data_IF_138887882031
#
_entry.id   IF_138887882031
#
_cell.length_a   1.000
_cell.length_b   1.000
_cell.length_c   1.000
_cell.angle_alpha   90.00
_cell.angle_beta   90.00
_cell.angle_gamma   90.00
#
_symmetry.space_group_name_H-M   'P 1'
#
loop_
_entity.id
_entity.type
_entity.pdbx_description
1 polymer ?
#
# COMPACT_ATOMS: atom_id res chain seq x y z
N UNK A 1 -39.67 -34.47 44.99
CA UNK A 1 -39.94 -33.44 45.98
C UNK A 1 -39.40 -32.42 45.28
N UNK A 2 -39.72 -31.25 45.22
CA UNK A 2 -41.10 -30.55 45.76
C UNK A 2 -40.93 -29.96 44.44
N UNK A 3 -42.10 -29.24 43.79
CA UNK A 3 -42.30 -27.92 42.67
C UNK A 3 -41.88 -27.07 43.41
N UNK A 4 -42.22 -25.41 42.84
CA UNK A 4 -43.14 -24.72 43.09
C UNK A 4 -42.75 -24.10 41.83
N UNK A 5 -44.28 -23.95 41.50
CA UNK A 5 -44.66 -22.68 39.92
C UNK A 5 -44.67 -21.28 40.33
N UNK A 6 -44.20 -20.26 39.96
CA UNK A 6 -45.18 -18.92 39.58
C UNK A 6 -45.21 -17.90 38.90
N UNK A 7 -45.61 -17.79 38.10
CA UNK A 7 -46.59 -17.35 37.66
C UNK A 7 -46.84 -15.62 37.03
N UNK A 8 -46.97 -15.27 35.51
CA UNK A 8 -46.89 -14.14 35.12
C UNK A 8 -47.65 -13.04 34.93
N UNK A 9 -47.38 -11.94 35.38
CA UNK A 9 -47.75 -10.60 35.39
C UNK A 9 -47.70 -9.79 34.28
N UNK A 10 -48.95 -9.44 33.61
CA UNK A 10 -49.21 -8.46 32.56
C UNK A 10 -48.99 -7.37 32.86
N UNK A 11 -48.55 -6.29 31.89
CA UNK A 11 -49.12 -4.78 32.22
C UNK A 11 -49.41 -4.20 30.87
N UNK A 12 -50.45 -4.17 30.35
CA UNK A 12 -51.10 -3.35 29.78
C UNK A 12 -51.05 -1.75 30.03
N UNK A 13 -50.39 -0.69 28.95
CA UNK A 13 -50.81 0.34 29.26
C UNK A 13 -51.17 0.83 28.07
N UNK A 14 -52.25 1.30 27.97
CA UNK A 14 -53.45 1.59 26.72
C UNK A 14 -52.37 3.32 26.72
N UNK A 15 -52.66 3.08 24.79
CA UNK A 15 -52.81 3.97 24.05
C UNK A 15 -53.69 5.11 24.05
N UNK A 16 -54.20 6.30 24.57
CA UNK A 16 -54.72 7.49 24.99
C UNK A 16 -54.99 8.10 22.74
N UNK A 17 -55.15 8.55 22.37
CA UNK A 17 -56.01 8.82 21.12
C UNK A 17 -55.89 10.58 21.44
N UNK A 18 -55.44 11.40 20.28
CA UNK A 18 -54.96 12.98 20.82
C UNK A 18 -55.86 13.94 20.94
N UNK A 19 -56.32 14.88 21.03
CA UNK A 19 -57.47 15.82 21.53
C UNK A 19 -57.29 16.59 20.40
N UNK A 20 -58.63 16.71 19.84
CA UNK A 20 -58.63 17.12 18.99
C UNK A 20 -59.03 19.07 18.54
N UNK A 21 -58.67 19.90 19.68
CA UNK A 21 -58.70 21.09 19.80
C UNK A 21 -57.64 21.90 19.56
N UNK A 22 -56.04 21.71 19.20
CA UNK A 22 -55.08 22.14 19.31
C UNK A 22 -54.98 22.93 17.77
N UNK A 23 -54.16 24.59 18.08
CA UNK A 23 -54.99 25.62 17.02
C UNK A 23 -54.19 25.19 15.53
N UNK A 24 -54.38 25.39 14.71
CA UNK A 24 -53.72 25.40 13.27
C UNK A 24 -53.03 26.76 12.71
N UNK A 25 -51.37 26.77 12.59
CA UNK A 25 -50.42 27.40 12.83
C UNK A 25 -51.15 27.40 10.87
N UNK A 26 -51.07 28.66 10.41
CA UNK A 26 -51.24 28.95 8.93
C UNK A 26 -49.62 28.86 8.39
N UNK A 27 -49.34 28.31 7.19
CA UNK A 27 -48.05 27.53 6.76
C UNK A 27 -48.63 28.93 5.16
N UNK A 28 -47.73 29.70 5.66
CA UNK A 28 -47.21 30.92 4.70
C UNK A 28 -45.98 29.97 3.38
N UNK A 29 -46.33 30.24 2.10
CA UNK A 29 -46.15 29.55 1.03
C UNK A 29 -44.54 31.05 1.19
N UNK A 30 -43.67 30.36 0.81
CA UNK A 30 -42.47 31.21 -0.11
C UNK A 30 -42.32 30.56 -0.91
N UNK A 31 -42.35 30.65 -2.00
CA UNK A 31 -41.58 30.27 -3.38
C UNK A 31 -40.41 30.72 -3.70
N UNK A 32 -39.41 30.61 -3.73
CA UNK A 32 -38.02 30.98 -4.56
C UNK A 32 -37.12 29.91 -4.75
N UNK A 33 -36.89 28.44 -5.49
CA UNK A 33 -35.98 28.01 -6.14
C UNK A 33 -35.21 28.50 -6.44
N UNK A 34 -33.89 29.03 -6.63
CA UNK A 34 -32.53 28.89 -7.30
C UNK A 34 -32.04 27.95 -7.31
N UNK A 35 -31.67 27.28 -8.41
CA UNK A 35 -30.77 26.05 -7.90
C UNK A 35 -29.34 26.10 -8.03
N UNK A 36 -29.32 25.39 -6.79
CA UNK A 36 -27.58 25.60 -6.45
C UNK A 36 -26.44 24.71 -7.54
N UNK A 37 -26.16 25.30 -8.46
CA UNK A 37 -25.50 24.59 -9.16
C UNK A 37 -24.26 24.31 -8.60
N UNK A 38 -23.83 22.99 -7.91
CA UNK A 38 -22.75 22.43 -7.66
C UNK A 38 -21.51 22.90 -8.58
N UNK A 39 -20.22 23.47 -8.08
CA UNK A 39 -19.40 23.01 -8.87
C UNK A 39 -18.69 22.02 -9.13
N UNK A 40 -18.78 21.63 -10.67
CA UNK A 40 -17.94 20.42 -11.04
C UNK A 40 -16.46 20.49 -10.75
N UNK A 41 -16.17 19.57 -9.64
CA UNK A 41 -14.26 19.54 -9.69
C UNK A 41 -13.89 18.82 -10.72
N UNK A 42 -13.86 19.43 -12.06
CA UNK A 42 -12.93 18.65 -12.97
C UNK A 42 -12.00 18.46 -12.76
N UNK A 43 -11.75 17.60 -12.52
CA UNK A 43 -9.82 16.71 -12.50
C UNK A 43 -9.98 17.21 -14.30
N UNK A 44 -8.62 18.02 -14.30
CA UNK A 44 -8.29 18.08 -15.84
C UNK A 44 -7.60 16.57 -16.32
N UNK A 45 -8.01 15.49 -17.13
CA UNK A 45 -7.96 14.37 -17.60
C UNK A 45 -6.64 15.17 -18.60
N UNK A 46 -5.38 14.98 -18.34
CA UNK A 46 -4.82 15.25 -19.60
C UNK A 46 -4.13 13.73 -20.00
N UNK A 47 -5.06 13.63 -21.12
CA UNK A 47 -4.47 12.71 -22.29
C UNK A 47 -2.28 12.47 -22.16
N UNK A 48 -1.89 11.66 -21.46
CA UNK A 48 -0.71 11.79 -22.36
C UNK A 48 -0.45 11.15 -23.67
N UNK A 49 -0.12 12.00 -24.32
CA UNK A 49 0.25 11.68 -25.75
C UNK A 49 1.40 10.94 -25.21
N UNK A 50 1.30 9.39 -26.11
CA UNK A 50 2.74 8.32 -25.98
C UNK A 50 3.41 9.06 -26.73
N UNK A 51 4.68 10.08 -26.75
CA UNK A 51 5.77 10.74 -27.30
C UNK A 51 7.00 9.92 -27.59
N UNK A 52 7.01 8.99 -28.36
CA UNK A 52 8.62 8.41 -28.55
C UNK A 52 9.56 8.94 -27.90
N UNK A 53 10.39 8.37 -27.50
CA UNK A 53 12.13 8.39 -27.30
C UNK A 53 12.96 9.60 -26.83
N UNK A 54 11.91 9.99 -25.73
CA UNK A 54 13.10 10.53 -24.65
C UNK A 54 12.60 10.19 -22.92
N UNK A 55 13.82 10.04 -22.48
CA UNK A 55 13.62 9.32 -21.07
C UNK A 55 12.77 10.34 -20.25
N UNK A 56 11.98 9.30 -19.73
CA UNK A 56 10.57 9.49 -19.14
C UNK A 56 11.73 10.72 -17.88
N UNK A 57 10.75 11.92 -17.27
CA UNK A 57 11.29 12.51 -16.06
C UNK A 57 11.61 11.36 -14.67
N UNK A 58 10.53 10.14 -14.90
CA UNK A 58 10.27 9.71 -14.20
C UNK A 58 11.29 8.15 -13.68
N UNK A 59 12.36 8.25 -15.34
CA UNK A 59 13.28 7.44 -15.18
C UNK A 59 14.61 8.07 -14.59
N UNK A 60 14.46 9.19 -14.28
CA UNK A 60 15.77 10.31 -13.87
C UNK A 60 15.42 10.00 -12.01
N UNK A 61 14.20 10.31 -11.78
CA UNK A 61 14.21 10.45 -10.74
C UNK A 61 14.21 8.60 -9.79
N UNK A 62 14.48 7.66 -10.35
CA UNK A 62 14.35 6.24 -10.40
C UNK A 62 16.11 5.58 -10.02
N UNK A 63 16.77 6.74 -10.65
CA UNK A 63 18.41 6.28 -10.46
C UNK A 63 18.83 6.88 -8.56
N UNK A 64 18.24 7.40 -8.49
CA UNK A 64 18.36 7.80 -6.88
C UNK A 64 18.44 6.64 -6.19
N UNK A 65 19.19 6.28 -5.00
CA UNK A 65 19.07 5.09 -3.93
C UNK A 65 17.50 5.10 -3.42
N UNK A 66 16.99 5.86 -2.68
CA UNK A 66 15.65 6.05 -2.36
C UNK A 66 14.89 7.04 -3.06
N UNK A 67 13.44 6.51 -3.67
CA UNK A 67 12.53 7.48 -3.99
C UNK A 67 11.20 7.42 -3.07
N UNK A 68 10.56 8.88 -2.97
CA UNK A 68 9.76 9.12 -2.14
C UNK A 68 8.16 9.58 -2.94
N UNK A 69 7.65 8.75 -2.61
CA UNK A 69 6.18 8.53 -3.56
C UNK A 69 5.30 8.81 -2.21
N UNK A 70 4.33 9.78 -2.72
CA UNK A 70 2.73 9.96 -1.70
C UNK A 70 1.82 9.69 -2.36
N UNK A 71 1.37 8.74 -1.87
CA UNK A 71 -0.70 8.55 -2.76
C UNK A 71 -1.24 9.20 -1.67
N UNK A 72 -2.06 10.07 -2.32
CA UNK A 72 -3.09 10.34 -1.26
C UNK A 72 -4.79 9.61 -1.56
N UNK A 73 -5.35 9.00 -1.21
CA UNK A 73 -6.54 8.46 -1.18
C UNK A 73 -7.55 9.37 -0.95
N UNK A 74 -8.83 8.97 -1.78
CA UNK A 74 -9.64 9.56 -2.09
C UNK A 74 -10.56 9.70 -0.49
N UNK A 75 -11.51 10.41 -0.39
CA UNK A 75 -12.63 10.19 0.82
C UNK A 75 -13.25 9.23 0.97
N UNK A 76 -13.26 8.51 2.11
CA UNK A 76 -14.21 6.57 2.04
C UNK A 76 -15.65 7.39 2.04
N UNK A 77 -16.17 6.36 1.85
CA UNK A 77 -18.07 6.74 2.07
C UNK A 77 -18.51 7.49 3.03
N UNK A 78 -17.70 6.51 4.26
CA UNK A 78 -18.18 6.77 5.43
C UNK A 78 -17.78 8.67 6.43
N UNK A 79 -16.50 9.17 5.83
CA UNK A 79 -15.78 9.78 6.06
C UNK A 79 -16.85 11.26 5.06
N UNK A 80 -17.47 11.01 3.80
CA UNK A 80 -18.38 11.97 3.25
C UNK A 80 -19.51 11.53 4.14
N UNK A 81 -20.46 10.88 4.37
CA UNK A 81 -21.28 11.01 4.80
C UNK A 81 -21.26 11.74 6.13
N UNK A 82 -20.52 11.50 7.18
CA UNK A 82 -19.96 12.59 8.29
C UNK A 82 -19.47 13.81 8.13
N UNK A 83 -19.70 14.39 6.73
CA UNK A 83 -19.25 15.93 6.27
C UNK A 83 -17.74 16.37 6.62
N UNK A 84 -17.05 15.03 5.88
CA UNK A 84 -15.46 15.58 6.21
C UNK A 84 -14.89 16.28 4.40
N UNK A 85 -14.41 17.21 4.94
CA UNK A 85 -13.87 17.62 3.79
C UNK A 85 -12.43 17.66 3.44
N UNK A 86 -11.76 17.67 2.07
CA UNK A 86 -10.74 17.34 1.95
C UNK A 86 -9.59 18.61 2.06
N UNK A 87 -8.59 18.44 2.79
CA UNK A 87 -7.76 19.20 3.60
C UNK A 87 -6.04 19.42 2.91
N UNK A 88 -6.18 18.26 1.69
CA UNK A 88 -5.09 17.83 1.05
C UNK A 88 -5.16 18.40 -0.28
N UNK A 89 -4.14 19.32 -1.34
CA UNK A 89 -4.28 19.86 -2.42
C UNK A 89 -3.12 18.68 -2.94
N UNK A 90 -2.94 18.57 -4.00
CA UNK A 90 -1.91 17.37 -4.73
C UNK A 90 -1.70 18.57 -5.99
N UNK A 91 -0.31 18.58 -6.24
CA UNK A 91 0.16 19.65 -7.16
C UNK A 91 1.60 19.23 -7.73
N UNK A 92 1.62 18.31 -9.27
CA UNK A 92 2.74 17.96 -9.69
C UNK A 92 3.51 17.30 -8.68
N UNK A 93 4.63 17.46 -8.07
CA UNK A 93 5.49 16.97 -6.73
C UNK A 93 5.60 17.66 -5.52
N UNK A 94 4.27 18.28 -4.90
CA UNK A 94 4.15 18.96 -4.06
C UNK A 94 2.60 18.25 -3.68
N UNK A 95 2.56 18.46 -1.95
CA UNK A 95 1.54 17.81 -1.59
C UNK A 95 1.34 19.39 -0.49
N UNK A 96 0.21 20.33 -0.57
CA UNK A 96 -0.24 21.28 0.79
C UNK A 96 -1.26 20.63 1.46
N UNK A 97 -1.39 21.19 2.79
CA UNK A 97 -2.42 20.32 3.43
C UNK A 97 -2.49 21.82 4.44
N UNK A 98 -3.64 22.05 4.40
CA UNK A 98 -4.69 23.33 4.96
C UNK A 98 -5.93 23.13 5.13
N UNK A 99 -6.63 24.58 5.69
CA UNK A 99 -8.00 24.49 5.78
C UNK A 99 -8.42 24.37 5.16
N UNK A 100 -10.20 23.99 4.66
CA UNK A 100 -10.79 23.23 3.81
C UNK A 100 -11.33 24.99 3.29
N UNK A 101 -11.46 25.60 4.06
CA UNK A 101 -12.42 26.96 3.59
C UNK A 101 -11.61 27.87 2.92
N UNK A 102 -10.05 27.94 3.29
CA UNK A 102 -8.83 28.72 2.79
C UNK A 102 -8.80 28.19 1.51
N UNK A 103 -8.35 26.69 1.59
CA UNK A 103 -8.41 26.21 0.11
C UNK A 103 -9.02 25.77 -1.20
N UNK A 104 -10.80 26.17 -0.65
CA UNK A 104 -11.70 26.49 -1.54
C UNK A 104 -11.73 27.87 -2.19
N UNK A 105 -11.54 29.04 -1.34
CA UNK A 105 -12.05 30.40 -1.12
C UNK A 105 -10.62 31.01 -2.42
N UNK A 106 -9.45 30.43 -2.74
CA UNK A 106 -8.51 30.96 -3.44
C UNK A 106 -8.04 30.32 -4.58
N UNK A 107 -8.91 30.13 -5.38
CA UNK A 107 -8.51 29.28 -6.75
C UNK A 107 -6.90 29.65 -7.33
N UNK A 108 -6.58 28.70 -7.72
CA UNK A 108 -5.29 28.66 -8.45
C UNK A 108 -4.16 29.73 -7.73
N UNK A 109 -4.05 30.23 -6.00
CA UNK A 109 -3.01 30.61 -5.88
C UNK A 109 -2.27 30.11 -4.56
N UNK A 110 -0.74 30.20 -4.71
CA UNK A 110 0.46 29.15 -3.84
C UNK A 110 -0.18 29.39 -2.64
N UNK A 111 -0.46 27.84 -1.87
CA UNK A 111 -1.15 27.40 -0.69
C UNK A 111 -0.88 28.28 0.32
N UNK A 112 -1.60 28.91 1.31
CA UNK A 112 -1.25 29.07 2.86
C UNK A 112 -1.74 27.85 3.24
N UNK A 113 -0.58 27.07 3.86
CA UNK A 113 -0.62 25.75 4.26
C UNK A 113 0.67 24.96 4.45
N UNK A 114 0.83 23.96 5.06
CA UNK A 114 2.01 23.22 4.86
C UNK A 114 2.08 22.50 3.63
N UNK A 115 3.28 23.10 2.83
CA UNK A 115 3.93 22.48 1.86
C UNK A 115 4.63 21.78 1.66
N UNK A 116 4.31 20.23 0.73
CA UNK A 116 5.72 19.30 1.24
C UNK A 116 6.16 18.94 -0.35
N UNK A 117 7.55 18.56 -0.42
CA UNK A 117 7.83 17.99 -2.03
C UNK A 117 8.23 17.29 -1.87
N UNK A 118 8.39 16.04 -2.28
CA UNK A 118 8.38 14.50 -2.93
C UNK A 118 9.05 14.72 -4.23
N UNK A 119 8.77 13.45 -4.54
CA UNK A 119 9.40 12.78 -5.76
C UNK A 119 8.34 12.60 -6.83
N UNK A 120 7.83 11.54 -6.22
CA UNK A 120 6.21 11.72 -6.93
C UNK A 120 5.00 12.04 -5.90
N UNK A 121 4.05 12.30 -7.04
CA UNK A 121 2.79 12.42 -5.95
C UNK A 121 1.69 11.79 -6.52
N UNK A 122 1.16 11.06 -6.12
CA UNK A 122 -0.40 9.82 -6.85
C UNK A 122 -1.66 10.62 -6.17
N UNK A 123 -2.31 10.99 -7.22
CA UNK A 123 -3.91 11.07 -6.64
C UNK A 123 -4.87 10.10 -6.75
N UNK A 124 -5.62 9.74 -6.10
CA UNK A 124 -7.05 9.07 -6.48
C UNK A 124 -6.99 7.29 -6.09
N UNK A 125 -7.81 6.37 -6.73
CA UNK A 125 -8.09 5.56 -6.92
C UNK A 125 -7.02 4.33 -7.57
N UNK A 126 -6.92 5.05 -8.46
CA UNK A 126 -5.98 3.87 -9.83
C UNK A 126 -4.66 3.18 -9.42
N UNK A 127 -4.87 1.80 -8.69
CA UNK A 127 -4.08 0.84 -9.14
C UNK A 127 -2.94 0.82 -10.18
N UNK A 128 -4.05 1.21 -11.54
CA UNK A 128 -2.82 0.61 -12.42
C UNK A 128 -1.71 1.56 -12.33
N UNK A 129 -2.37 3.33 -12.07
CA UNK A 129 -1.02 4.41 -12.11
C UNK A 129 0.04 3.78 -11.09
N UNK A 130 -0.56 3.56 -10.22
CA UNK A 130 0.85 3.22 -9.30
C UNK A 130 1.46 1.78 -9.15
N UNK A 131 1.24 0.90 -9.81
CA UNK A 131 1.93 0.28 -10.67
C UNK A 131 2.50 0.94 -11.60
N UNK A 132 2.03 1.21 -12.61
CA UNK A 132 2.94 2.37 -14.06
C UNK A 132 4.07 2.87 -13.40
N UNK A 133 4.00 3.66 -12.45
CA UNK A 133 4.65 4.90 -11.50
C UNK A 133 5.71 3.86 -10.39
N UNK A 134 5.05 2.96 -10.19
CA UNK A 134 6.42 2.09 -8.81
C UNK A 134 6.85 0.91 -9.31
N UNK A 135 5.76 0.47 -9.41
CA UNK A 135 6.06 -1.21 -9.69
C UNK A 135 6.92 -1.40 -10.97
N UNK A 136 7.02 -1.07 -12.52
CA UNK A 136 7.33 -1.09 -13.52
C UNK A 136 8.58 -1.08 -12.97
N UNK A 137 9.59 0.52 -12.89
CA UNK A 137 10.45 0.93 -12.76
C UNK A 137 11.34 -0.14 -11.49
N UNK A 138 10.58 -0.49 -10.39
CA UNK A 138 11.20 -2.13 -9.45
C UNK A 138 11.54 -3.05 -10.18
N UNK A 139 10.46 -3.49 -11.30
CA UNK A 139 10.91 -4.71 -12.13
C UNK A 139 12.09 -4.74 -12.75
N UNK A 140 11.85 -3.29 -13.72
CA UNK A 140 12.84 -2.94 -14.35
C UNK A 140 14.45 -3.04 -13.48
N UNK A 141 14.30 -2.66 -12.09
CA UNK A 141 15.74 -2.91 -11.16
C UNK A 141 16.09 -4.53 -11.33
N UNK A 142 14.82 -4.88 -10.60
CA UNK A 142 15.16 -6.31 -10.38
C UNK A 142 15.28 -7.37 -12.11
N UNK A 143 15.36 -6.80 -13.30
CA UNK A 143 15.28 -7.72 -14.07
C UNK A 143 16.68 -7.17 -14.48
N UNK A 144 17.25 -6.13 -14.04
CA UNK A 144 19.09 -5.64 -14.88
C UNK A 144 19.74 -6.52 -13.15
N UNK A 145 19.24 -7.24 -12.19
CA UNK A 145 20.06 -7.85 -11.35
C UNK A 145 20.03 -6.93 -9.91
N UNK A 146 19.26 -6.00 -9.66
CA UNK A 146 19.82 -4.93 -9.11
C UNK A 146 18.41 -5.23 -7.79
N UNK A 147 18.82 -5.46 -6.43
CA UNK A 147 17.73 -5.34 -5.35
C UNK A 147 17.01 -4.53 -5.41
N UNK A 148 15.67 -4.64 -5.19
CA UNK A 148 14.79 -3.39 -5.21
C UNK A 148 13.78 -3.51 -3.86
N UNK A 149 12.75 -2.57 -3.26
CA UNK A 149 12.33 -2.84 -2.16
C UNK A 149 11.33 -1.83 -2.33
N UNK A 150 9.70 -2.03 -2.24
CA UNK A 150 8.53 -0.97 -1.79
C UNK A 150 8.17 -0.90 -0.64
N UNK A 151 7.84 0.01 -0.02
CA UNK A 151 7.60 -0.21 1.68
C UNK A 151 6.24 0.78 1.38
N UNK A 152 5.12 0.45 2.01
CA UNK A 152 4.27 0.87 2.44
C UNK A 152 3.68 1.73 3.52
N UNK A 153 3.86 2.85 3.55
CA UNK A 153 4.63 3.16 4.93
C UNK A 153 3.00 4.91 5.13
N UNK A 154 2.37 4.84 6.38
CA UNK A 154 1.23 5.69 6.90
C UNK A 154 0.98 4.97 8.12
N UNK A 155 -0.56 5.91 8.64
CA UNK A 155 -1.44 5.54 9.55
C UNK A 155 -1.99 4.41 9.11
N UNK A 156 -2.97 4.21 10.13
CA UNK A 156 -3.83 2.75 10.08
C UNK A 156 -5.09 3.82 9.16
N UNK A 157 -5.47 3.10 7.88
CA UNK A 157 -6.51 3.66 7.22
C UNK A 157 -6.25 4.58 6.25
N UNK A 158 -4.76 4.17 5.82
CA UNK A 158 -4.46 5.88 4.96
C UNK A 158 -4.22 4.73 3.63
N UNK A 159 -4.73 3.91 3.60
CA UNK A 159 -4.66 3.05 2.12
C UNK A 159 -3.40 1.73 1.80
N UNK A 160 -2.32 1.27 2.78
CA UNK A 160 -1.23 0.65 2.70
C UNK A 160 -1.33 -0.39 2.03
N UNK A 161 -2.17 -1.26 2.91
CA UNK A 161 -2.69 -2.66 2.31
C UNK A 161 -3.52 -2.56 0.71
N UNK A 162 -3.94 -1.90 0.84
CA UNK A 162 -4.98 -1.02 -0.81
C UNK A 162 -4.23 -1.11 -1.74
N UNK A 163 -2.89 -0.26 -1.15
CA UNK A 163 -1.51 0.13 -2.14
C UNK A 163 -1.31 -0.96 -2.70
N UNK A 164 -0.41 -1.79 -1.63
CA UNK A 164 0.17 -3.57 -2.00
C UNK A 164 -0.95 -4.90 -1.83
N UNK A 165 -1.53 -4.81 -1.67
CA UNK A 165 -2.47 -6.34 -2.21
C UNK A 165 -3.51 -5.77 -3.33
N UNK A 166 -4.40 -4.93 -2.54
CA UNK A 166 -5.36 -4.15 -3.07
C UNK A 166 -6.80 -5.30 -3.02
N UNK A 167 -7.84 -5.26 -4.01
CA UNK A 167 -8.85 -5.91 -3.82
C UNK A 167 -8.47 -6.77 -4.91
N UNK A 168 -10.02 -7.00 -5.90
CA UNK A 168 -10.00 -8.11 -7.06
C UNK A 168 -9.74 -7.15 -8.54
N UNK A 169 -9.90 -7.85 -9.07
CA UNK A 169 -9.80 -6.79 -10.94
C UNK A 169 -8.76 -6.01 -10.51
N UNK A 170 -9.44 -4.72 -11.41
CA UNK A 170 -9.02 -3.41 -11.64
C UNK A 170 -8.72 -2.84 -10.00
N UNK A 171 -8.86 -3.24 -8.88
CA UNK A 171 -8.65 -2.68 -7.26
C UNK A 171 -7.05 -3.48 -7.33
N UNK A 172 -6.78 -4.65 -7.59
CA UNK A 172 -5.44 -5.06 -7.26
C UNK A 172 -3.99 -4.18 -7.12
N UNK A 173 -3.62 -4.49 -5.87
CA UNK A 173 -2.01 -4.02 -5.62
C UNK A 173 -1.17 -3.89 -6.21
N UNK A 174 -0.24 -3.45 -5.75
CA UNK A 174 1.10 -3.41 -6.42
C UNK A 174 1.78 -5.04 -6.24
N UNK A 175 1.77 -6.11 -5.28
CA UNK A 175 2.21 -7.12 -5.34
C UNK A 175 1.60 -7.91 -6.07
N UNK A 176 0.31 -8.06 -6.63
CA UNK A 176 -0.43 -9.44 -7.55
C UNK A 176 0.36 -8.40 -8.86
N UNK A 177 0.18 -7.55 -9.17
CA UNK A 177 0.49 -6.83 -10.31
C UNK A 177 1.87 -6.56 -10.80
N UNK A 178 2.90 -6.77 -9.93
CA UNK A 178 3.97 -7.07 -9.80
C UNK A 178 4.82 -8.10 -10.37
N UNK A 179 4.14 -9.32 -9.40
CA UNK A 179 3.88 -10.71 -10.18
C UNK A 179 3.59 -10.98 -11.18
N UNK A 180 2.85 -10.27 -11.67
CA UNK A 180 1.91 -11.19 -13.12
C UNK A 180 3.19 -10.24 -14.21
N UNK A 181 3.33 -8.73 -13.84
CA UNK A 181 4.45 -8.42 -14.72
C UNK A 181 6.05 -8.87 -15.05
N UNK A 182 6.22 -9.48 -13.96
CA UNK A 182 7.49 -10.84 -13.81
C UNK A 182 7.25 -12.02 -14.35
N UNK A 183 6.49 -12.30 -14.74
CA UNK A 183 6.14 -13.76 -15.52
C UNK A 183 5.82 -13.18 -16.93
N UNK A 184 5.27 -11.98 -17.81
CA UNK A 184 5.17 -11.57 -18.46
C UNK A 184 6.50 -11.62 -19.10
N UNK A 185 7.45 -10.61 -18.69
CA UNK A 185 8.69 -11.02 -18.46
C UNK A 185 9.59 -12.04 -18.78
N UNK A 186 9.02 -12.79 -17.90
CA UNK A 186 9.89 -14.49 -18.10
C UNK A 186 9.38 -15.18 -19.09
N UNK A 187 8.31 -15.08 -19.79
CA UNK A 187 7.55 -15.92 -20.44
C UNK A 187 8.06 -15.08 -21.71
N UNK A 188 8.17 -13.92 -21.87
CA UNK A 188 8.59 -13.36 -23.08
C UNK A 188 10.12 -13.68 -23.69
N UNK A 189 10.51 -13.96 -22.63
CA UNK A 189 12.10 -14.17 -22.64
C UNK A 189 12.73 -15.74 -22.36
N UNK A 190 11.60 -17.02 -22.63
CA UNK A 190 11.76 -17.91 -22.12
C UNK A 190 12.55 -18.85 -23.11
N UNK A 191 12.78 -18.21 -24.13
CA UNK A 191 13.41 -18.66 -25.64
C UNK A 191 14.77 -18.44 -25.32
N UNK A 192 15.06 -17.11 -24.39
CA UNK A 192 16.52 -17.46 -24.58
C UNK A 192 17.33 -17.24 -23.07
N UNK A 193 16.69 -17.54 -22.17
CA UNK A 193 17.03 -17.25 -20.62
C UNK A 193 15.82 -18.62 -19.98
N UNK A 194 16.23 -18.99 -18.90
CA UNK A 194 15.88 -19.60 -17.74
C UNK A 194 15.70 -18.66 -16.70
N UNK A 195 14.24 -18.39 -16.37
CA UNK A 195 14.08 -17.96 -15.05
C UNK A 195 13.49 -18.72 -14.38
N UNK A 196 13.88 -18.02 -13.13
CA UNK A 196 13.30 -19.22 -11.74
C UNK A 196 13.41 -18.01 -10.64
N UNK A 197 11.80 -18.43 -10.24
CA UNK A 197 11.61 -17.72 -8.79
C UNK A 197 11.55 -18.02 -7.94
N UNK A 198 11.70 -17.52 -6.32
CA UNK A 198 11.68 -18.00 -5.20
C UNK A 198 11.00 -16.95 -4.31
N UNK A 199 9.61 -17.97 -3.98
CA UNK A 199 9.16 -16.86 -3.21
C UNK A 199 8.83 -16.70 -2.12
N UNK A 200 8.92 -16.28 -0.85
CA UNK A 200 8.35 -15.97 0.86
C UNK A 200 7.86 -14.73 1.12
N UNK A 201 7.26 -15.69 2.21
CA UNK A 201 6.55 -14.57 2.62
C UNK A 201 6.03 -14.85 4.43
N UNK A 202 6.39 -13.66 5.11
CA UNK A 202 6.67 -13.51 6.74
C UNK A 202 5.93 -12.43 7.31
N UNK A 203 5.28 -12.76 8.08
CA UNK A 203 4.70 -11.41 9.17
C UNK A 203 5.71 -10.92 10.54
N UNK A 204 6.27 -9.61 10.45
CA UNK A 204 6.58 -9.20 11.37
C UNK A 204 5.89 -8.74 12.67
N UNK A 205 5.78 -9.26 13.61
CA UNK A 205 4.68 -9.21 15.03
C UNK A 205 5.39 -8.78 16.66
N UNK A 206 5.01 -8.08 16.92
CA UNK A 206 5.78 -7.84 18.42
C UNK A 206 6.74 -7.79 18.32
N UNK A 207 7.82 -7.78 17.61
CA UNK A 207 9.34 -8.30 17.35
C UNK A 207 9.67 -9.79 17.03
N UNK A 208 8.59 -10.39 16.96
CA UNK A 208 8.68 -11.99 15.95
C UNK A 208 8.00 -12.00 15.18
N UNK A 209 9.30 -12.73 14.17
CA UNK A 209 9.18 -13.20 12.43
C UNK A 209 8.02 -14.86 12.63
N UNK A 210 7.16 -14.49 12.07
CA UNK A 210 6.15 -15.66 11.52
C UNK A 210 6.12 -15.67 9.89
N UNK A 211 5.93 -17.29 9.61
CA UNK A 211 5.75 -17.90 8.50
C UNK A 211 4.19 -17.61 8.15
N UNK A 212 3.88 -17.11 7.03
CA UNK A 212 3.01 -16.84 6.42
C UNK A 212 2.57 -17.88 5.43
N UNK A 213 3.16 -18.74 4.70
CA UNK A 213 2.97 -20.00 4.14
C UNK A 213 2.98 -21.08 4.75
N UNK A 214 3.62 -20.99 6.34
CA UNK A 214 3.47 -22.50 7.04
C UNK A 214 3.28 -22.25 8.47
N UNK A 215 2.12 -21.88 8.85
CA UNK A 215 1.81 -21.16 10.12
C UNK A 215 2.01 -22.62 11.34
N UNK A 216 3.36 -22.82 11.73
CA UNK A 216 4.10 -23.13 12.47
C UNK A 216 3.25 -23.37 14.17
N UNK A 217 2.59 -22.07 14.21
CA UNK A 217 2.85 -21.12 15.03
C UNK A 217 3.67 -21.09 16.07
N UNK A 218 5.29 -21.19 15.66
CA UNK A 218 6.19 -20.73 16.69
C UNK A 218 7.02 -19.44 15.97
N UNK A 219 7.80 -18.79 16.39
CA UNK A 219 8.32 -17.56 15.92
C UNK A 219 9.49 -17.73 15.28
N UNK A 220 9.64 -17.54 14.31
CA UNK A 220 11.30 -17.74 13.51
C UNK A 220 12.48 -16.57 14.07
N UNK A 221 13.81 -16.96 13.94
CA UNK A 221 14.47 -15.85 14.62
C UNK A 221 15.29 -15.35 13.31
N UNK A 222 15.62 -13.71 13.24
CA UNK A 222 16.73 -13.61 12.66
C UNK A 222 18.15 -13.74 12.93
N UNK A 223 18.87 -13.78 11.78
CA UNK A 223 20.31 -14.15 11.78
C UNK A 223 20.69 -12.93 10.74
N UNK A 224 22.07 -12.96 10.89
CA UNK A 224 23.09 -12.61 10.46
C UNK A 224 23.64 -13.46 9.64
N UNK A 225 23.92 -13.06 8.26
CA UNK A 225 24.85 -14.51 7.12
C UNK A 225 25.84 -13.50 6.94
N UNK A 226 27.30 -13.98 7.11
CA UNK A 226 28.09 -13.32 6.72
C UNK A 226 28.93 -12.84 5.29
N UNK A 227 27.31 -13.00 4.31
CA UNK A 227 27.52 -12.42 2.64
C UNK A 227 26.36 -12.20 2.22
N UNK A 228 25.22 -12.77 2.84
CA UNK A 228 23.88 -12.59 2.59
C UNK A 228 23.34 -11.43 3.23
N UNK A 229 23.75 -11.08 4.81
CA UNK A 229 23.34 -10.10 5.66
C UNK A 229 22.34 -10.55 6.60
N UNK A 230 21.09 -9.89 6.69
CA UNK A 230 20.10 -10.28 7.57
C UNK A 230 19.37 -11.30 6.98
N UNK A 231 18.87 -12.29 7.36
CA UNK A 231 18.07 -13.32 7.14
C UNK A 231 17.38 -14.23 8.03
N UNK A 232 16.45 -15.12 7.91
CA UNK A 232 15.60 -16.18 8.12
C UNK A 232 15.61 -17.26 8.11
N UNK A 233 16.76 -18.39 8.50
CA UNK A 233 17.10 -19.46 8.04
C UNK A 233 15.98 -20.29 7.68
N UNK A 234 14.94 -20.32 8.88
CA UNK A 234 13.88 -21.41 9.00
C UNK A 234 12.68 -20.84 8.16
N UNK A 235 12.45 -19.83 7.11
CA UNK A 235 11.57 -19.17 6.74
C UNK A 235 11.38 -20.10 5.58
N UNK A 236 10.22 -20.12 5.23
CA UNK A 236 10.02 -21.26 4.05
C UNK A 236 10.03 -20.42 3.04
N UNK A 237 10.63 -20.88 1.97
CA UNK A 237 11.30 -20.20 0.56
C UNK A 237 10.69 -21.35 -0.63
N UNK A 238 9.49 -21.12 -1.68
CA UNK A 238 8.79 -21.62 -2.39
C UNK A 238 9.27 -21.76 -3.60
N UNK A 239 9.82 -22.47 -4.46
CA UNK A 239 10.45 -22.19 -5.88
C UNK A 239 8.99 -22.32 -6.62
N UNK A 240 8.55 -20.75 -7.14
CA UNK A 240 7.15 -21.09 -7.82
C UNK A 240 7.47 -21.08 -9.72
N UNK A 241 6.58 -21.92 -10.28
CA UNK A 241 6.71 -22.28 -11.77
C UNK A 241 5.88 -21.78 -12.72
N UNK A 242 5.05 -20.31 -12.31
CA UNK A 242 4.39 -19.72 -13.05
C UNK A 242 3.39 -18.92 -12.37
N UNK A 243 2.50 -18.28 -13.27
CA UNK A 243 1.60 -16.71 -12.64
C UNK A 243 0.76 -17.41 -11.36
N UNK A 244 0.26 -18.55 -11.60
CA UNK A 244 -0.86 -18.85 -11.09
C UNK A 244 -0.89 -19.78 -9.33
N UNK A 245 0.71 -20.62 -9.63
CA UNK A 245 1.16 -20.72 -8.40
C UNK A 245 1.56 -19.77 -7.48
N UNK A 246 2.21 -18.80 -7.89
CA UNK A 246 2.67 -17.14 -6.73
C UNK A 246 1.62 -16.63 -6.64
N UNK A 247 0.25 -16.46 -7.31
CA UNK A 247 -0.85 -16.02 -7.03
C UNK A 247 -1.42 -16.65 -5.37
N UNK A 248 -1.61 -18.16 -6.03
CA UNK A 248 -2.38 -19.13 -4.79
C UNK A 248 -1.13 -18.97 -3.42
N UNK A 249 0.11 -19.06 -3.44
CA UNK A 249 1.17 -18.62 -2.94
C UNK A 249 0.96 -17.63 -1.94
N UNK A 250 0.59 -16.24 -2.81
CA UNK A 250 0.12 -15.00 -2.07
C UNK A 250 -1.62 -15.37 -1.27
N UNK A 251 -2.45 -15.67 -2.23
CA UNK A 251 -3.63 -16.17 -1.44
C UNK A 251 -3.28 -16.54 -0.06
N UNK A 252 -2.73 -17.67 0.13
CA UNK A 252 -2.33 -18.46 1.35
C UNK A 252 -1.98 -17.85 2.47
N UNK A 253 -0.67 -16.97 1.83
CA UNK A 253 -0.23 -15.98 2.64
C UNK A 253 -1.36 -15.15 3.65
N UNK A 254 -1.98 -14.58 2.74
CA UNK A 254 -2.81 -13.39 2.49
C UNK A 254 -4.05 -14.06 3.93
N UNK A 255 -4.27 -14.93 3.69
CA UNK A 255 -5.27 -15.64 4.13
C UNK A 255 -5.14 -16.00 5.51
N UNK A 256 -3.62 -16.49 5.76
CA UNK A 256 -2.89 -16.76 7.64
C UNK A 256 -2.88 -15.67 8.19
N UNK A 257 -2.60 -14.43 7.18
CA UNK A 257 -2.14 -12.94 7.95
C UNK A 257 -3.75 -12.35 8.60
N UNK A 258 -4.78 -12.52 7.49
CA UNK A 258 -6.30 -12.45 8.09
C UNK A 258 -7.10 -13.40 9.35
N UNK A 259 -6.74 -14.17 9.08
CA UNK A 259 -7.03 -14.98 10.26
C UNK A 259 -6.26 -14.75 11.51
N UNK A 260 -5.37 -14.65 11.96
CA UNK A 260 -4.69 -14.00 12.47
C UNK A 260 -5.69 -12.58 12.95
N UNK A 261 -5.72 -12.07 12.50
CA UNK A 261 -6.42 -10.49 12.48
C UNK A 261 -8.13 -10.77 13.45
N UNK A 262 -8.25 -11.92 13.25
CA UNK A 262 -9.92 -11.66 13.45
C UNK A 262 -10.09 -12.12 14.47
N UNK A 263 -8.79 -12.57 16.24
CA UNK A 263 -8.92 -13.29 17.06
C UNK A 263 -8.75 -11.98 17.66
N UNK A 264 -9.77 -10.68 18.01
CA UNK A 264 -10.09 -9.81 18.57
C UNK A 264 -9.12 -8.30 18.79
N UNK A 265 -8.60 -7.86 17.90
CA UNK A 265 -7.95 -6.93 17.48
C UNK A 265 -7.26 -6.93 15.84
N UNK A 266 -7.50 -5.71 15.43
CA UNK A 266 -7.07 -5.17 14.00
C UNK A 266 -5.35 -5.61 13.68
N UNK A 267 -5.35 -6.62 13.87
CA UNK A 267 -3.26 -7.32 13.59
C UNK A 267 -2.56 -6.29 12.67
N UNK A 268 -3.51 -6.37 11.16
CA UNK A 268 -3.13 -6.21 10.32
C UNK A 268 -2.37 -4.87 10.17
N UNK A 269 -3.06 -3.88 10.81
CA UNK A 269 -2.79 -2.28 11.24
C UNK A 269 -1.09 -2.32 12.45
N UNK A 270 -1.34 -4.04 13.01
CA UNK A 270 0.10 -3.82 13.95
C UNK A 270 1.04 -4.46 13.81
N UNK A 271 1.14 -5.18 12.46
CA UNK A 271 2.27 -6.24 11.76
C UNK A 271 2.40 -5.50 10.86
N UNK A 272 3.82 -5.44 10.41
CA UNK A 272 4.56 -5.57 9.25
C UNK A 272 4.92 -6.86 7.93
N UNK A 273 4.04 -6.74 7.15
CA UNK A 273 4.04 -8.08 5.96
C UNK A 273 4.84 -7.76 5.23
N UNK A 274 6.11 -9.11 4.62
CA UNK A 274 7.21 -8.90 3.83
C UNK A 274 6.72 -10.18 2.66
N UNK A 275 6.25 -9.80 1.45
CA UNK A 275 6.83 -10.50 0.57
C UNK A 275 7.95 -10.46 -0.63
N UNK A 276 8.66 -11.60 -0.25
CA UNK A 276 10.51 -11.34 -0.86
C UNK A 276 10.06 -12.60 -2.62
N UNK A 277 10.40 -12.09 -3.54
CA UNK A 277 11.00 -12.61 -4.68
C UNK A 277 12.58 -12.55 -4.64
N UNK A 278 13.12 -13.51 -5.26
CA UNK A 278 14.22 -13.87 -5.56
C UNK A 278 13.94 -14.52 -7.13
N UNK A 279 14.42 -13.43 -7.83
CA UNK A 279 14.33 -13.72 -9.16
C UNK A 279 16.15 -14.19 -9.85
N UNK A 280 16.09 -15.19 -10.14
CA UNK A 280 17.27 -15.57 -10.84
C UNK A 280 17.00 -16.03 -12.48
N UNK A 281 18.11 -15.49 -13.02
CA UNK A 281 17.82 -15.85 -14.68
C UNK A 281 19.13 -15.58 -15.16
N UNK A 282 19.47 -17.21 -16.48
CA UNK A 282 20.31 -17.71 -16.69
C UNK A 282 20.29 -18.06 -18.29
N UNK A 283 21.51 -17.43 -18.75
CA UNK A 283 21.18 -17.36 -20.48
C UNK A 283 20.91 -18.47 -20.65
N UNK A 284 20.11 -18.84 -22.02
CA UNK A 284 20.57 -20.52 -22.63
C UNK A 284 21.68 -20.45 -23.43
N UNK A 285 22.42 -21.70 -23.69
CA UNK A 285 23.43 -21.65 -24.57
C UNK A 285 22.78 -22.00 -26.03
N UNK A 286 23.60 -21.14 -26.56
CA UNK A 286 23.38 -21.37 -27.81
C UNK A 286 21.70 -20.39 -28.00
N UNK A 287 21.16 -19.51 -27.52
CA UNK A 287 20.15 -18.81 -28.22
C UNK A 287 20.54 -17.35 -28.54
N UNK A 288 20.06 -17.29 -30.03
CA UNK A 288 20.20 -16.07 -30.74
C UNK A 288 19.32 -15.12 -29.95
N UNK A 289 19.87 -13.79 -30.34
CA UNK A 289 19.18 -12.23 -29.76
C UNK A 289 17.66 -12.24 -31.09
N UNK A 290 16.80 -12.78 -30.19
CA UNK A 290 15.41 -12.14 -31.09
C UNK A 290 14.73 -12.22 -29.60
N UNK A 291 14.32 -10.79 -29.12
CA UNK A 291 12.79 -10.23 -28.46
C UNK A 291 12.05 -9.75 -29.30
N UNK A 292 10.85 -10.08 -30.15
CA UNK A 292 9.94 -9.45 -30.64
C UNK A 292 8.74 -9.00 -29.90
N UNK A 293 9.21 -9.31 -28.71
CA UNK A 293 7.54 -8.78 -27.60
C UNK A 293 7.45 -7.61 -26.82
N UNK A 294 6.97 -6.68 -27.99
CA UNK A 294 6.96 -5.08 -26.98
C UNK A 294 6.58 -5.46 -24.99
N UNK A 295 7.17 -4.77 -24.13
CA UNK A 295 7.31 -4.34 -22.99
C UNK A 295 8.18 -3.49 -22.07
N UNK A 296 7.76 -3.51 -20.81
CA UNK A 296 8.69 -3.26 -20.05
C UNK A 296 9.93 -3.25 -20.00
N UNK A 297 10.21 -4.43 -20.68
CA UNK A 297 11.86 -5.09 -20.73
C UNK A 297 12.42 -5.07 -21.93
N UNK A 298 11.75 -4.18 -23.18
CA UNK A 298 12.34 -4.49 -24.26
C UNK A 298 13.64 -3.78 -24.69
N UNK A 299 13.45 -2.48 -23.79
CA UNK A 299 14.86 -1.60 -23.96
C UNK A 299 15.92 -1.87 -22.58
N UNK A 300 15.93 -2.94 -22.27
CA UNK A 300 16.55 -3.34 -21.07
C UNK A 300 17.61 -4.23 -21.46
N UNK A 301 18.63 -3.56 -21.37
CA UNK A 301 20.35 -4.08 -21.59
C UNK A 301 20.22 -5.03 -20.23
N UNK A 302 20.13 -6.30 -20.69
CA UNK A 302 20.07 -7.42 -19.05
C UNK A 302 21.32 -8.57 -19.21
N UNK A 303 21.89 -8.48 -18.20
CA UNK A 303 23.16 -9.28 -18.13
C UNK A 303 22.38 -11.07 -18.11
N UNK A 304 23.82 -11.48 -18.70
CA UNK A 304 23.25 -13.06 -19.47
C UNK A 304 22.95 -14.00 -18.08
N UNK A 305 23.31 -13.65 -17.15
CA UNK A 305 22.98 -14.12 -15.71
C UNK A 305 22.93 -13.62 -14.52
N UNK A 306 21.55 -13.23 -13.73
CA UNK A 306 21.73 -12.51 -13.05
C UNK A 306 20.71 -12.83 -11.98
N UNK A 307 20.73 -12.68 -10.46
CA UNK A 307 19.80 -12.85 -9.37
C UNK A 307 19.83 -10.94 -8.66
N UNK A 308 18.67 -11.22 -8.08
CA UNK A 308 17.70 -10.07 -7.46
C UNK A 308 16.87 -10.50 -6.78
N UNK A 309 16.96 -9.65 -5.91
CA UNK A 309 15.83 -9.73 -4.85
C UNK A 309 14.58 -8.18 -4.79
N UNK A 310 13.04 -9.07 -5.00
CA UNK A 310 11.98 -7.89 -4.78
C UNK A 310 12.20 -8.15 -3.42
N UNK A 311 11.93 -7.12 -2.73
CA UNK A 311 10.85 -7.01 -1.38
C UNK A 311 9.77 -5.64 -0.97
N UNK A 312 8.81 -6.48 -1.14
CA UNK A 312 7.15 -5.96 -0.68
C UNK A 312 7.20 -5.85 0.37
N UNK A 313 6.72 -4.30 0.87
CA UNK A 313 6.58 -4.72 2.58
C UNK A 313 5.24 -3.72 2.27
N UNK A 314 4.06 -4.03 3.38
CA UNK A 314 3.08 -3.39 3.64
C UNK A 314 3.53 -3.26 5.60
N UNK A 315 3.83 -2.32 6.22
CA UNK A 315 4.18 -1.88 7.17
C UNK A 315 2.82 -1.50 8.08
N UNK A 316 3.21 -1.83 9.56
CA UNK A 316 1.94 -1.33 10.54
C UNK A 316 2.16 -0.32 10.40
N UNK A 317 0.84 0.14 10.85
CA UNK A 317 0.73 1.63 11.31
C UNK A 317 1.80 2.87 11.64
N UNK A 318 1.78 4.24 11.42
CA UNK A 318 2.57 4.98 11.97
C UNK A 318 2.38 5.70 12.90
N UNK A 319 0.79 5.47 13.10
CA UNK A 319 0.12 6.52 14.17
C UNK A 319 1.50 6.49 15.66
N UNK A 320 1.09 7.06 16.40
CA UNK A 320 1.23 7.47 17.59
C UNK A 320 0.19 6.64 18.74
N UNK A 321 0.84 6.01 19.53
CA UNK A 321 -0.62 5.60 20.72
C UNK A 321 -0.26 6.54 21.69
N UNK A 322 -1.45 7.17 21.84
CA UNK A 322 -1.38 7.65 22.60
C UNK A 322 -1.48 7.12 23.98
N UNK A 323 -0.32 7.52 25.35
CA UNK A 323 0.07 6.72 26.42
C UNK A 323 -1.18 6.34 27.49
N UNK A 324 -1.79 7.15 27.17
CA UNK A 324 -3.25 7.65 28.48
C UNK A 324 -3.79 6.42 28.09
N UNK A 325 -4.19 5.33 29.44
CA UNK A 325 -4.80 4.59 29.72
C UNK A 325 -4.69 2.91 29.12
N UNK A 326 -3.52 2.72 28.32
CA UNK A 326 -3.36 1.23 27.85
C UNK A 326 -2.82 0.36 28.46
N UNK A 327 -3.44 -0.50 29.15
CA UNK A 327 -2.86 -1.66 29.89
C UNK A 327 -1.44 -2.23 29.25
N UNK A 328 -0.34 -2.43 29.76
CA UNK A 328 0.74 -3.11 29.92
C UNK A 328 0.88 -3.83 28.85
N UNK A 329 0.27 -4.86 28.09
CA UNK A 329 0.16 -5.51 26.75
C UNK A 329 0.52 -5.06 25.28
N UNK A 330 -0.86 -3.80 25.48
CA UNK A 330 -1.23 -2.54 24.50
C UNK A 330 0.13 -1.43 24.04
N UNK A 331 0.94 -1.26 25.41
CA UNK A 331 1.86 -0.41 25.52
C UNK A 331 3.19 -1.17 24.85
N UNK A 332 3.62 -2.48 25.28
CA UNK A 332 4.84 -3.47 24.32
C UNK A 332 4.62 -3.54 23.35
N UNK A 333 3.09 -3.59 22.75
CA UNK A 333 3.01 -3.23 21.22
C UNK A 333 3.69 -2.21 20.35
N UNK A 334 2.46 -1.17 20.94
CA UNK A 334 3.15 0.27 19.99
C UNK A 334 4.52 0.35 20.89
N UNK A 335 4.83 0.02 21.38
CA UNK A 335 6.40 0.38 21.61
C UNK A 335 7.37 -0.51 20.77
N UNK A 336 7.07 -1.72 20.16
CA UNK A 336 7.31 -2.49 18.90
C UNK A 336 7.41 -2.15 17.92
N UNK A 337 6.23 -1.29 17.76
CA UNK A 337 5.58 -1.20 15.89
C UNK A 337 6.53 -0.01 15.91
N UNK A 338 6.64 1.08 17.38
CA UNK A 338 7.55 2.71 16.78
C UNK A 338 8.95 2.43 16.35
N UNK A 339 9.56 1.34 17.53
CA UNK A 339 11.11 0.74 17.20
C UNK A 339 11.48 0.08 15.99
N UNK A 340 10.63 -0.52 15.35
CA UNK A 340 10.67 -0.96 13.60
C UNK A 340 10.31 -0.35 13.10
N UNK A 341 9.62 1.01 13.09
CA UNK A 341 9.40 2.16 12.03
C UNK A 341 10.55 3.06 12.46
N UNK A 342 11.28 3.35 13.87
CA UNK A 342 12.47 3.98 13.51
C UNK A 342 13.33 3.59 12.90
N UNK A 343 13.87 2.64 13.37
CA UNK A 343 14.81 1.56 12.59
C UNK A 343 14.96 2.05 10.82
N UNK A 344 13.75 1.78 11.04
CA UNK A 344 13.52 2.01 9.68
C UNK A 344 13.77 3.48 8.55
N UNK A 345 13.29 4.56 9.70
CA UNK A 345 13.45 5.70 9.36
C UNK A 345 15.32 6.43 9.47
N UNK A 346 15.76 5.62 10.56
CA UNK A 346 17.60 5.98 10.65
C UNK A 346 18.27 5.36 9.14
N UNK A 347 17.75 4.05 8.26
CA UNK A 347 17.99 3.47 7.47
C UNK A 347 17.86 4.90 6.52
N UNK A 348 16.51 4.68 6.19
CA UNK A 348 16.35 5.75 5.06
C UNK A 348 17.28 7.10 5.18
N UNK A 349 17.19 7.51 6.49
CA UNK A 349 18.15 9.02 7.07
C UNK A 349 19.53 8.26 6.14
N UNK A 350 20.16 7.82 6.78
CA UNK A 350 21.31 7.04 6.25
C UNK A 350 21.84 7.56 4.84
N UNK A 351 20.94 6.18 4.24
CA UNK A 351 20.99 6.28 2.99
C UNK A 351 20.65 7.56 1.78
N UNK A 352 19.94 8.59 2.67
CA UNK A 352 19.57 10.01 2.13
C UNK A 352 21.47 11.16 2.40
N UNK A 353 21.52 10.88 3.31
CA UNK A 353 22.76 11.67 3.76
C UNK A 353 24.20 11.32 2.67
N UNK A 354 24.06 9.90 2.57
CA UNK A 354 25.58 9.08 1.62
C UNK A 354 24.74 10.03 0.21
N UNK A 355 23.62 10.18 0.15
CA UNK A 355 23.73 10.20 -1.84
C UNK A 355 23.86 12.14 -1.35
N UNK A 356 23.89 12.94 -0.59
CA UNK A 356 24.40 14.43 -0.57
C UNK A 356 25.43 14.23 -0.38
N UNK A 357 26.29 13.34 -0.03
CA UNK A 357 27.72 13.37 0.24
C UNK A 357 28.37 13.07 -0.99
N UNK A 358 27.64 12.61 -1.83
CA UNK A 358 28.23 11.89 -3.19
C UNK A 358 28.22 13.07 -4.00
N UNK A 359 26.87 13.79 -4.32
CA UNK A 359 26.92 15.20 -5.12
C UNK A 359 27.61 16.21 -4.70
N UNK A 360 28.16 16.65 -3.27
CA UNK A 360 29.67 17.18 -2.85
C UNK A 360 30.71 16.84 -3.22
N UNK A 361 30.74 15.78 -4.58
CA UNK A 361 32.53 15.62 -4.72
C UNK A 361 32.36 15.34 -6.47
N UNK A 362 31.16 16.34 -6.97
CA UNK A 362 31.89 16.44 -8.37
C UNK A 362 31.28 17.85 -9.23
#
# INVERSE_FOLDING_TARGET
MGEKTRTASQDARSRQPPDPNSPRVPHGRLDARLPRQQPEVVCPRRRLAVASNRRSPNDAAMDSKVTVAVRCRPLMPREERAGAEAVVVLEDRRVAVGDPVELAARGSSPILGRNFAFDLVLGGDSQAEVHETLGVPLLRHAWRGLNASIFAYGQTGSGKTYSMTGGDGESRGIIPRVCEGLWDAADAHSQTHETTVEASYMEVYNERVRDLLVPTGRPLKVREHPTKGACVPELTVVRVRGRNELAELLAVGSDARATAATRGNARSSRSHAVVSLVVSRRRRSGSSEGITEEGWWSDLDAPGSCTSTIRLVDLAGSERVAVTGTDGARLQEAKAINKSLAALCDVVSALAANSRKKKAFV
#
